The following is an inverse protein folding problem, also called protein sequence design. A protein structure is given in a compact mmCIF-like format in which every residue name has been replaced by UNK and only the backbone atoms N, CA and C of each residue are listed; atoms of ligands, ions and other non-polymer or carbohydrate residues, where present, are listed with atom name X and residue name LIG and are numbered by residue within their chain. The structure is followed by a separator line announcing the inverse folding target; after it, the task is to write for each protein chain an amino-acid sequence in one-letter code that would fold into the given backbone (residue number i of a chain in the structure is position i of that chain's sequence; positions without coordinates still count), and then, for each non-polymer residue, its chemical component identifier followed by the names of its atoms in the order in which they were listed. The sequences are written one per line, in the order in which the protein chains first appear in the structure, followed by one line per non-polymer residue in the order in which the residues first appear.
data_IF_682567388234
#
_entry.id   IF_682567388234
#
_cell.length_a   1.000
_cell.length_b   1.000
_cell.length_c   1.000
_cell.angle_alpha   90.00
_cell.angle_beta   90.00
_cell.angle_gamma   90.00
#
_symmetry.space_group_name_H-M   'P 1'
#
loop_
_entity.id
_entity.type
_entity.pdbx_description
1 polymer ?
#
# COMPACT_ATOMS: atom_id res chain seq x y z
N UNK A 1 -4.40 -18.38 0.60
CA UNK A 1 -3.21 -19.08 0.79
C UNK A 1 -2.43 -19.29 1.29
N UNK A 2 -1.69 -19.15 2.75
CA UNK A 2 -0.57 -18.70 2.81
C UNK A 2 0.57 -20.03 2.59
N UNK A 3 1.61 -19.84 2.15
CA UNK A 3 2.82 -20.61 2.04
C UNK A 3 2.20 -21.67 2.94
N UNK A 4 2.65 -22.98 2.26
CA UNK A 4 2.68 -24.37 3.32
C UNK A 4 1.41 -24.86 3.62
N UNK A 5 0.52 -23.93 3.40
CA UNK A 5 -1.02 -24.90 3.74
C UNK A 5 -1.78 -25.57 2.40
N UNK A 6 -1.80 -26.48 2.27
CA UNK A 6 -2.96 -27.63 1.68
C UNK A 6 -4.12 -27.09 1.32
N UNK A 7 -4.55 -26.28 0.51
CA UNK A 7 -5.49 -25.87 -0.07
C UNK A 7 -6.27 -26.56 -1.30
N UNK A 8 -7.46 -27.05 -1.22
CA UNK A 8 -8.36 -26.99 -2.76
C UNK A 8 -9.36 -25.94 -2.66
N UNK A 9 -9.72 -25.40 -3.96
CA UNK A 9 -10.80 -24.39 -3.82
C UNK A 9 -11.66 -25.04 -5.38
N UNK A 10 -13.11 -25.36 -5.18
CA UNK A 10 -13.71 -25.18 -5.92
C UNK A 10 -15.42 -24.29 -6.09
N UNK A 11 -15.47 -23.77 -7.29
CA UNK A 11 -16.66 -23.37 -7.49
C UNK A 11 -17.83 -24.31 -7.48
N UNK A 12 -18.97 -23.85 -6.59
CA UNK A 12 -20.03 -24.20 -6.46
C UNK A 12 -21.23 -23.31 -6.20
N UNK A 13 -22.28 -23.19 -6.38
CA UNK A 13 -23.37 -22.55 -6.06
C UNK A 13 -23.88 -22.61 -4.24
N UNK A 14 -24.60 -21.72 -3.78
CA UNK A 14 -24.51 -21.61 -2.44
C UNK A 14 -25.21 -22.81 -2.11
N UNK A 15 -26.10 -23.53 -2.65
CA UNK A 15 -26.73 -24.69 -2.08
C UNK A 15 -25.86 -26.01 -1.62
N UNK A 16 -25.32 -25.82 -3.26
CA UNK A 16 -23.87 -26.98 -2.71
C UNK A 16 -22.81 -26.92 -1.80
N UNK A 17 -22.52 -25.61 -1.65
CA UNK A 17 -21.51 -24.83 -0.27
C UNK A 17 -22.58 -25.27 1.10
N UNK A 18 -23.69 -25.06 1.13
CA UNK A 18 -24.48 -25.72 2.50
C UNK A 18 -24.21 -26.71 2.46
N UNK A 19 -24.27 -27.83 1.63
CA UNK A 19 -24.52 -29.30 1.29
C UNK A 19 -23.17 -29.90 2.00
N UNK A 20 -22.19 -28.88 1.76
CA UNK A 20 -20.65 -29.01 1.67
C UNK A 20 -20.04 -29.02 3.49
N UNK A 21 -20.73 -28.07 3.47
CA UNK A 21 -20.60 -28.06 5.11
C UNK A 21 -21.44 -28.86 6.20
N UNK A 22 -22.71 -28.78 5.65
CA UNK A 22 -23.83 -30.22 6.59
C UNK A 22 -23.09 -31.23 6.56
N UNK A 23 -22.44 -31.55 5.08
CA UNK A 23 -21.72 -33.13 5.29
C UNK A 23 -19.71 -32.86 6.23
N UNK A 24 -20.22 -31.94 6.56
CA UNK A 24 -18.62 -31.78 7.23
C UNK A 24 -17.16 -31.22 6.69
N UNK A 25 -17.17 -30.59 5.61
CA UNK A 25 -16.58 -30.05 4.15
C UNK A 25 -15.92 -31.26 3.60
N UNK A 26 -16.98 -32.55 3.44
CA UNK A 26 -16.92 -33.28 2.19
C UNK A 26 -17.96 -32.51 0.99
N UNK A 27 -16.71 -32.55 -0.01
CA UNK A 27 -17.30 -31.74 -1.59
C UNK A 27 -18.81 -32.82 -1.72
N UNK A 28 -19.74 -31.90 -1.27
CA UNK A 28 -21.25 -32.44 -1.69
C UNK A 28 -22.24 -32.30 -2.68
N UNK A 29 -22.79 -32.29 -3.49
CA UNK A 29 -23.82 -31.44 -4.17
C UNK A 29 -25.41 -31.49 -3.16
N UNK A 30 -25.68 -30.14 -3.99
CA UNK A 30 -26.91 -30.06 -2.85
C UNK A 30 -28.00 -31.12 -3.32
N UNK A 31 -27.64 -32.18 -4.64
CA UNK A 31 -28.77 -32.84 -5.03
C UNK A 31 -28.78 -33.97 -3.94
N UNK A 32 -27.79 -34.43 -3.12
CA UNK A 32 -27.30 -35.66 -2.27
C UNK A 32 -27.72 -35.65 -1.15
N UNK A 33 -28.02 -34.05 -0.78
CA UNK A 33 -28.46 -33.95 0.82
C UNK A 33 -29.50 -33.52 1.09
N UNK A 34 -30.35 -33.92 1.44
CA UNK A 34 -31.98 -33.05 1.90
C UNK A 34 -31.38 -31.67 2.72
N UNK A 35 -31.51 -31.48 2.02
CA UNK A 35 -31.08 -29.38 3.26
C UNK A 35 -32.24 -28.89 2.91
N UNK A 36 -32.95 -28.37 4.38
CA UNK A 36 -33.75 -27.11 4.47
C UNK A 36 -33.44 -25.88 3.91
N UNK A 37 -33.86 -25.69 2.81
CA UNK A 37 -33.59 -24.60 2.07
C UNK A 37 -34.90 -23.43 2.21
N UNK A 38 -35.18 -23.31 3.66
CA UNK A 38 -36.29 -22.28 3.97
C UNK A 38 -35.45 -20.95 4.01
N UNK A 39 -36.51 -19.69 3.71
CA UNK A 39 -35.68 -18.62 3.85
C UNK A 39 -35.86 -18.01 4.91
N UNK A 40 -35.04 -17.86 5.54
CA UNK A 40 -34.63 -16.97 7.11
C UNK A 40 -35.82 -16.02 6.59
N UNK A 41 -36.46 -15.42 8.18
CA UNK A 41 -36.78 -14.13 8.49
C UNK A 41 -35.96 -13.19 8.49
N UNK A 42 -36.27 -12.25 7.71
CA UNK A 42 -34.82 -11.40 8.11
C UNK A 42 -35.20 -10.75 9.18
N UNK A 43 -33.95 -9.93 10.13
CA UNK A 43 -34.50 -9.64 10.98
C UNK A 43 -33.16 -8.95 11.10
N UNK A 44 -32.62 -7.08 11.49
CA UNK A 44 -32.11 -6.08 11.94
C UNK A 44 -32.05 -6.21 13.36
N UNK A 45 -30.53 -6.26 13.95
CA UNK A 45 -30.14 -5.78 15.33
C UNK A 45 -29.25 -5.24 15.32
N UNK A 46 -29.91 -3.53 15.76
CA UNK A 46 -28.68 -2.78 15.40
C UNK A 46 -27.63 -2.94 16.87
N UNK A 47 -28.04 -3.49 17.95
CA UNK A 47 -26.88 -4.23 18.81
C UNK A 47 -25.52 -3.94 18.82
N UNK A 48 -25.51 -5.13 17.66
CA UNK A 48 -23.99 -5.54 17.30
C UNK A 48 -23.47 -4.32 16.43
N UNK A 49 -24.31 -3.66 15.73
CA UNK A 49 -23.49 -2.58 15.38
C UNK A 49 -23.22 -1.17 16.32
N UNK A 50 -23.74 -1.13 17.23
CA UNK A 50 -23.72 -0.11 18.32
C UNK A 50 -22.69 -0.51 19.36
N UNK A 51 -22.55 -1.24 19.64
CA UNK A 51 -21.52 -2.68 19.86
C UNK A 51 -20.06 -2.15 19.51
N UNK A 52 -19.94 -1.76 18.53
CA UNK A 52 -18.45 -1.62 17.19
C UNK A 52 -18.13 -0.30 16.99
N UNK A 53 -19.12 0.73 17.24
CA UNK A 53 -18.57 1.72 16.85
C UNK A 53 -19.43 2.71 17.78
N UNK A 54 -18.38 3.68 17.84
CA UNK A 54 -17.99 4.44 19.35
C UNK A 54 -18.67 5.99 18.22
N UNK A 55 -20.07 6.14 19.09
CA UNK A 55 -20.79 7.36 18.84
C UNK A 55 -20.58 8.60 19.72
N UNK A 56 -19.73 9.57 19.47
CA UNK A 56 -19.87 10.80 20.20
C UNK A 56 -21.06 11.61 20.31
N UNK A 57 -22.28 11.57 19.55
CA UNK A 57 -23.21 12.31 19.05
C UNK A 57 -22.66 13.77 18.04
N UNK A 58 -21.48 13.51 17.46
CA UNK A 58 -21.07 14.98 17.18
C UNK A 58 -20.67 15.83 18.36
N UNK A 59 -19.96 15.37 19.56
CA UNK A 59 -19.22 16.42 20.68
C UNK A 59 -18.36 15.82 20.55
N UNK A 60 -17.02 16.20 20.54
CA UNK A 60 -15.15 16.20 20.74
C UNK A 60 -15.18 15.54 22.09
N UNK A 61 -14.58 14.24 21.91
CA UNK A 61 -13.87 13.35 23.53
C UNK A 61 -12.49 13.78 23.60
N UNK A 62 -11.92 14.53 23.90
CA UNK A 62 -10.47 14.82 23.84
C UNK A 62 -9.82 13.81 24.35
N UNK A 63 -10.72 12.87 25.51
CA UNK A 63 -9.78 12.03 26.49
C UNK A 63 -9.70 10.57 25.53
N UNK A 64 -10.28 10.57 24.37
CA UNK A 64 -10.63 9.22 23.54
C UNK A 64 -9.42 9.06 22.81
N UNK A 65 -8.24 7.99 22.97
CA UNK A 65 -7.47 8.09 22.25
C UNK A 65 -7.45 7.26 21.09
N UNK A 66 -7.13 7.67 20.07
CA UNK A 66 -6.92 6.60 18.88
C UNK A 66 -5.68 5.30 18.95
N UNK A 67 -6.76 4.25 19.29
CA UNK A 67 -6.07 3.05 18.78
C UNK A 67 -5.95 1.98 17.82
N UNK A 68 -4.59 2.41 16.96
CA UNK A 68 -4.53 1.54 16.36
C UNK A 68 -4.34 -0.44 16.06
N UNK A 69 -5.14 -0.48 15.19
CA UNK A 69 -5.02 -1.89 14.79
C UNK A 69 -3.42 -2.75 14.22
N UNK A 70 -2.67 -3.83 14.49
CA UNK A 70 -1.50 -4.09 14.21
C UNK A 70 -0.75 -3.81 13.04
N UNK A 71 -1.90 -3.97 11.61
CA UNK A 71 -1.59 -3.23 10.41
C UNK A 71 -1.53 -1.90 10.23
N UNK A 72 -2.26 -1.24 11.16
CA UNK A 72 -2.39 0.17 10.93
C UNK A 72 -1.04 1.20 11.12
N UNK A 73 -0.69 2.14 10.29
CA UNK A 73 0.62 2.93 10.83
C UNK A 73 0.31 4.03 10.15
N UNK A 74 1.04 5.22 10.96
CA UNK A 74 0.70 6.54 10.93
C UNK A 74 1.35 7.04 9.11
N UNK A 75 1.00 7.99 8.63
CA UNK A 75 1.73 8.59 7.47
C UNK A 75 3.21 8.73 7.72
N UNK A 76 4.50 8.50 7.19
CA UNK A 76 5.72 9.06 7.75
C UNK A 76 5.88 10.65 7.77
N UNK A 77 6.71 11.23 7.84
CA UNK A 77 6.92 12.63 8.95
C UNK A 77 7.11 12.85 7.14
N UNK A 78 6.83 13.75 6.25
CA UNK A 78 7.46 14.14 4.77
C UNK A 78 7.59 15.85 5.27
N UNK A 79 8.92 16.25 4.59
CA UNK A 79 8.95 17.77 4.56
C UNK A 79 8.48 18.19 3.68
N UNK A 80 8.30 19.22 3.83
CA UNK A 80 7.15 20.82 2.90
C UNK A 80 8.25 20.47 1.43
N UNK A 81 7.53 20.16 0.26
CA UNK A 81 8.07 20.52 -1.04
C UNK A 81 9.39 21.69 -1.59
N UNK A 82 10.19 21.25 -2.01
CA UNK A 82 11.25 22.52 -1.69
C UNK A 82 10.96 23.49 -3.12
N UNK A 83 11.33 24.87 -3.60
CA UNK A 83 10.67 25.46 -4.87
C UNK A 83 11.28 24.31 -6.07
N UNK A 84 12.32 23.84 -5.61
CA UNK A 84 13.08 23.20 -7.23
C UNK A 84 13.39 21.82 -6.71
N UNK A 85 13.42 21.00 -7.86
CA UNK A 85 13.50 19.46 -7.44
C UNK A 85 14.04 18.91 -8.58
N UNK A 86 15.60 18.21 -8.50
CA UNK A 86 15.69 17.34 -8.92
C UNK A 86 15.55 15.70 -9.04
N UNK A 87 14.52 15.41 -10.01
CA UNK A 87 14.36 13.82 -10.16
C UNK A 87 14.91 13.28 -10.86
N UNK A 88 14.93 11.95 -10.39
CA UNK A 88 15.97 10.76 -10.92
C UNK A 88 14.45 10.16 -12.11
N UNK A 89 15.12 9.84 -13.06
CA UNK A 89 13.88 8.45 -13.66
C UNK A 89 14.63 7.33 -13.31
N UNK A 90 13.73 6.58 -12.63
CA UNK A 90 14.66 5.55 -12.20
C UNK A 90 13.68 3.97 -12.53
N UNK A 91 12.84 4.20 -13.24
CA UNK A 91 11.72 3.12 -14.00
C UNK A 91 11.19 3.40 -15.27
N UNK A 92 11.34 3.15 -16.69
CA UNK A 92 11.06 3.39 -17.67
C UNK A 92 9.67 2.51 -17.93
N UNK A 93 8.56 2.89 -18.01
CA UNK A 93 7.29 2.25 -18.50
C UNK A 93 6.78 2.47 -20.10
N UNK A 94 7.10 1.58 -20.68
CA UNK A 94 7.07 2.25 -22.35
C UNK A 94 5.41 1.21 -22.81
N UNK A 95 4.62 0.73 -22.24
CA UNK A 95 3.62 0.06 -22.39
C UNK A 95 2.21 1.43 -22.74
N UNK A 96 1.73 0.74 -24.01
CA UNK A 96 0.24 2.14 -23.73
C UNK A 96 -0.59 2.40 -22.74
N UNK A 97 -0.67 1.38 -21.70
CA UNK A 97 -1.94 1.08 -20.51
C UNK A 97 -0.77 0.49 -19.40
N UNK A 98 -0.98 1.72 -18.34
CA UNK A 98 -0.27 0.77 -17.03
C UNK A 98 -1.95 1.13 -16.11
N UNK A 99 -2.04 -0.17 -15.54
CA UNK A 99 -3.09 -0.77 -14.29
C UNK A 99 -2.63 -0.53 -13.17
N UNK A 100 -3.59 -0.07 -12.19
CA UNK A 100 -3.01 0.35 -11.04
C UNK A 100 -2.78 -0.81 -9.90
N UNK A 101 -3.25 -2.18 -10.79
CA UNK A 101 -2.49 -3.48 -10.13
C UNK A 101 -1.44 -3.51 -10.87
N UNK A 102 -0.68 -3.02 -11.69
CA UNK A 102 0.91 -3.10 -11.99
C UNK A 102 1.63 -2.40 -11.23
N UNK A 103 0.76 -1.25 -10.69
CA UNK A 103 1.83 0.05 -9.61
C UNK A 103 1.56 -0.49 -8.47
N UNK A 104 0.70 -0.89 -7.92
CA UNK A 104 -0.05 -1.33 -6.41
C UNK A 104 -0.21 -3.03 -6.73
N UNK A 105 0.20 -3.99 -6.44
CA UNK A 105 -0.96 -5.46 -6.84
C UNK A 105 -1.65 -5.60 -5.55
N UNK A 106 -3.44 -5.36 -5.81
CA UNK A 106 -3.85 -5.53 -5.01
C UNK A 106 -3.72 -6.68 -3.78
N UNK A 107 -3.81 -7.86 -4.51
CA UNK A 107 -3.99 -9.22 -3.89
C UNK A 107 -2.92 -9.25 -2.98
N UNK A 108 -1.28 -9.10 -3.01
CA UNK A 108 -0.27 -8.90 -2.49
C UNK A 108 -0.29 -8.20 -1.53
N UNK A 109 -0.61 -6.76 -1.36
CA UNK A 109 -0.77 -5.71 -0.74
C UNK A 109 -1.76 -4.89 0.52
N UNK A 110 -2.64 -6.60 0.25
CA UNK A 110 -4.10 -6.35 1.17
C UNK A 110 -4.05 -5.92 2.61
N UNK A 111 -3.09 -6.53 3.65
CA UNK A 111 -2.35 -6.45 4.37
C UNK A 111 -1.95 -5.11 5.03
N UNK A 112 -0.97 -4.29 3.93
CA UNK A 112 -0.69 -3.01 4.37
C UNK A 112 -1.34 -2.18 3.04
N UNK A 113 -2.69 -2.28 3.24
CA UNK A 113 -3.40 -0.73 2.90
C UNK A 113 -3.67 0.22 4.00
N UNK A 114 -3.84 -0.30 5.11
CA UNK A 114 -3.44 1.05 5.87
C UNK A 114 -1.78 1.41 7.03
N UNK A 115 -1.06 0.96 6.06
CA UNK A 115 0.65 1.04 6.71
C UNK A 115 1.05 1.74 5.17
N UNK A 116 1.14 2.88 4.78
CA UNK A 116 1.61 3.71 3.69
C UNK A 116 3.11 3.11 3.12
N UNK A 117 4.08 2.92 4.24
CA UNK A 117 5.54 2.43 4.01
C UNK A 117 5.65 1.45 3.50
N UNK A 118 4.51 0.44 3.94
CA UNK A 118 4.52 -1.64 3.97
C UNK A 118 4.21 -1.03 2.44
N UNK A 119 2.94 -0.70 1.93
CA UNK A 119 2.88 -0.78 0.50
C UNK A 119 3.63 -0.04 -0.17
N UNK A 120 4.15 0.84 0.07
CA UNK A 120 5.22 1.66 -0.86
C UNK A 120 6.55 0.66 -1.23
N UNK A 121 6.48 -0.60 -0.70
CA UNK A 121 7.36 -1.79 -0.81
C UNK A 121 7.10 -2.25 -1.83
N UNK A 122 6.12 -2.35 -2.42
CA UNK A 122 5.46 -3.31 -3.41
C UNK A 122 5.23 -2.10 -4.60
N UNK A 123 5.26 -1.47 -4.50
CA UNK A 123 5.53 -0.33 -5.85
C UNK A 123 6.04 -1.13 -7.61
N UNK A 124 5.52 -0.94 -8.07
CA UNK A 124 5.81 -1.58 -9.64
C UNK A 124 6.66 -3.24 -9.24
N UNK A 125 6.29 -3.80 -7.96
CA UNK A 125 6.68 -5.16 -7.92
C UNK A 125 6.70 -6.41 -8.67
N UNK A 126 5.54 -6.18 -10.15
CA UNK A 126 5.48 -7.20 -11.26
C UNK A 126 5.77 -6.48 -12.31
N UNK A 127 5.87 -4.92 -12.20
CA UNK A 127 6.49 -4.43 -13.75
C UNK A 127 8.10 -4.64 -13.60
N UNK A 128 8.17 -3.70 -12.97
CA UNK A 128 9.72 -4.05 -12.65
C UNK A 128 10.20 -3.82 -10.71
N UNK A 129 10.65 -4.83 -10.78
CA UNK A 129 10.91 -5.59 -9.27
C UNK A 129 11.88 -4.60 -8.33
N UNK A 130 13.07 -3.66 -9.24
CA UNK A 130 14.06 -3.11 -8.71
C UNK A 130 13.36 -2.12 -8.52
N UNK A 131 12.66 -1.59 -8.74
CA UNK A 131 12.41 0.10 -8.73
C UNK A 131 12.53 0.67 -7.74
N UNK A 132 11.60 0.02 -6.45
CA UNK A 132 11.64 0.61 -5.17
C UNK A 132 13.53 1.18 -4.31
N UNK A 133 14.23 -0.52 -4.79
CA UNK A 133 15.42 -0.08 -4.72
C UNK A 133 16.26 0.98 -4.92
N UNK A 134 16.32 1.13 -6.55
CA UNK A 134 16.86 2.53 -7.15
C UNK A 134 15.48 3.42 -6.50
N UNK A 135 14.59 3.62 -5.86
CA UNK A 135 13.93 4.89 -5.34
C UNK A 135 14.78 5.35 -4.34
N UNK A 136 14.84 3.87 -3.57
CA UNK A 136 15.25 4.37 -1.85
C UNK A 136 16.90 4.75 -1.82
N UNK A 137 17.55 4.56 -3.03
CA UNK A 137 19.13 5.01 -3.60
C UNK A 137 18.85 6.75 -3.48
N UNK A 138 17.96 6.83 -4.41
CA UNK A 138 18.00 8.55 -4.55
C UNK A 138 17.64 9.30 -3.41
N UNK A 139 16.30 8.39 -2.85
CA UNK A 139 15.48 8.96 -1.29
C UNK A 139 17.29 9.22 -0.24
N UNK A 140 18.50 8.53 0.10
CA UNK A 140 19.38 9.06 0.14
C UNK A 140 19.82 10.53 0.64
N UNK A 141 19.91 10.77 -0.37
CA UNK A 141 19.92 12.44 -0.87
C UNK A 141 19.08 13.45 -0.34
N UNK A 142 17.77 13.26 -0.18
CA UNK A 142 16.87 13.88 0.41
C UNK A 142 17.06 13.78 1.73
N UNK A 143 17.17 13.17 2.02
CA UNK A 143 17.44 12.28 3.98
C UNK A 143 18.87 13.00 4.32
N UNK A 144 19.93 12.75 3.34
CA UNK A 144 21.37 13.62 3.59
C UNK A 144 20.98 15.07 3.69
N UNK A 145 20.35 15.67 3.04
CA UNK A 145 19.61 17.33 3.37
C UNK A 145 19.00 17.34 4.34
N UNK A 146 17.82 16.62 4.46
CA UNK A 146 17.38 16.82 5.63
C UNK A 146 17.83 16.23 7.16
N UNK A 147 18.63 15.72 7.06
CA UNK A 147 19.95 15.68 8.11
C UNK A 147 20.88 16.84 8.39
N UNK A 148 20.97 17.93 7.35
CA UNK A 148 21.97 19.26 7.51
C UNK A 148 23.48 18.21 6.91
N UNK A 149 23.17 17.31 5.88
CA UNK A 149 24.35 16.63 5.18
C UNK A 149 24.49 16.86 3.46
N UNK A 150 25.37 16.85 3.26
CA UNK A 150 25.57 17.03 1.66
C UNK A 150 25.52 16.10 1.20
N UNK A 151 23.83 16.12 0.14
CA UNK A 151 23.48 15.34 -0.76
C UNK A 151 24.35 14.49 -1.56
N UNK A 152 25.72 15.21 -2.31
CA UNK A 152 26.75 14.54 -2.83
C UNK A 152 27.41 13.46 -2.47
N UNK A 153 27.35 13.22 -0.83
CA UNK A 153 28.51 12.71 0.20
C UNK A 153 27.50 11.41 0.29
N UNK A 154 26.07 11.20 -0.02
CA UNK A 154 25.15 10.39 0.39
C UNK A 154 25.09 9.69 -0.75
N UNK A 155 25.18 10.67 -2.18
CA UNK A 155 24.56 9.97 -3.83
C UNK A 155 25.57 10.65 -4.27
N UNK A 156 26.90 9.74 -4.79
CA UNK A 156 27.91 11.07 -5.85
C UNK A 156 27.40 11.22 -7.04
N UNK A 157 26.66 10.48 -7.53
CA UNK A 157 25.74 10.92 -8.83
C UNK A 157 25.17 12.30 -8.74
N UNK A 158 24.37 12.62 -7.37
CA UNK A 158 23.79 13.50 -7.68
C UNK A 158 24.96 14.76 -7.64
N UNK A 159 26.24 14.72 -7.08
CA UNK A 159 27.53 15.80 -6.83
C UNK A 159 27.49 16.02 -8.46
N UNK A 160 27.70 15.14 -9.23
CA UNK A 160 28.13 15.28 -10.59
C UNK A 160 27.29 15.94 -11.61
N UNK A 161 25.55 15.60 -11.28
CA UNK A 161 24.70 16.43 -11.76
C UNK A 161 24.53 17.43 -11.61
N UNK A 162 24.75 17.65 -10.25
CA UNK A 162 24.49 19.53 -9.45
C UNK A 162 25.81 20.17 -10.10
N UNK A 163 27.26 19.62 -10.60
CA UNK A 163 27.70 20.26 -11.34
C UNK A 163 28.02 20.72 -12.65
N UNK A 164 26.53 20.52 -13.22
CA UNK A 164 25.68 20.47 -14.61
C UNK A 164 24.59 21.59 -13.78
N UNK A 165 23.89 21.11 -13.68
CA UNK A 165 22.64 21.66 -13.30
C UNK A 165 23.29 23.66 -12.63
N UNK A 166 24.21 23.74 -12.02
CA UNK A 166 25.26 24.92 -11.20
C UNK A 166 25.70 25.46 -12.08
N UNK A 167 26.10 25.60 -13.69
CA UNK A 167 26.30 25.77 -15.01
C UNK A 167 24.69 26.64 -15.97
N UNK A 168 24.30 25.97 -15.80
CA UNK A 168 22.46 26.44 -16.17
C UNK A 168 21.43 27.43 -15.33
N UNK A 169 21.81 27.16 -14.26
CA UNK A 169 20.49 27.42 -13.20
C UNK A 169 22.04 28.03 -11.90
N UNK A 170 22.78 28.99 -12.03
CA UNK A 170 23.88 29.46 -10.94
C UNK A 170 23.20 29.49 -9.31
N UNK A 171 21.92 29.68 -9.16
CA UNK A 171 21.24 30.02 -8.34
C UNK A 171 20.63 28.48 -7.50
N UNK A 172 20.81 27.49 -7.96
CA UNK A 172 20.50 26.00 -8.17
C UNK A 172 21.65 25.53 -6.92
N UNK A 173 21.39 25.25 -4.85
CA UNK A 173 22.10 25.08 -4.19
C UNK A 173 21.59 23.72 -3.56
N UNK A 174 22.24 23.16 -2.82
CA UNK A 174 21.70 22.06 -2.14
C UNK A 174 20.98 22.95 -0.75
N UNK A 175 20.65 23.60 -0.67
CA UNK A 175 19.73 24.06 0.45
C UNK A 175 18.36 24.62 -0.57
N UNK A 176 18.25 24.72 -1.40
CA UNK A 176 17.14 25.34 -2.14
C UNK A 176 16.66 24.07 -2.76
N UNK A 177 16.92 22.78 -2.99
CA UNK A 177 16.79 21.93 -3.99
C UNK A 177 16.47 20.56 -3.14
N UNK A 178 15.01 20.15 -3.68
CA UNK A 178 15.06 18.95 -2.97
C UNK A 178 15.27 17.41 -4.26
N UNK A 179 15.31 16.20 -3.51
CA UNK A 179 16.03 15.26 -4.46
C UNK A 179 14.68 14.10 -4.85
N UNK A 180 14.69 13.70 -5.68
CA UNK A 180 13.78 12.46 -5.38
C UNK A 180 14.03 11.95 -6.75
N UNK A 181 13.10 10.51 -7.20
CA UNK A 181 12.89 9.63 -8.38
C UNK A 181 11.72 10.04 -8.82
N UNK A 182 11.56 9.52 -9.75
CA UNK A 182 9.91 9.58 -10.83
C UNK A 182 10.25 8.48 -11.43
N UNK A 183 9.16 7.88 -12.22
CA UNK A 183 9.16 6.81 -13.29
C UNK A 183 8.37 7.83 -14.43
N UNK A 184 8.53 7.34 -15.84
CA UNK A 184 8.65 7.93 -17.02
C UNK A 184 7.92 6.83 -17.98
#
# INVERSE_FOLDING_TARGET
VQNGQISSVALMDARSIAATAANKGFLTSAADIDVNFTKPKYFFDKTIYENRVFDSHGVADPSVEIQFGPNIKDWPAMSALPENMLLKVVSEIHDPVTTTDELIPSGETSSYRSNPLGLAEFALSRKDPEYVGRAKEIQKAQKAIESGECAGKAVPEVAEIMGVVKKKFPEASHENMGFGSTIF
#
